data_IF_293318620735
#
_entry.id   IF_293318620735
#
_cell.length_a   1.000
_cell.length_b   1.000
_cell.length_c   1.000
_cell.angle_alpha   90.00
_cell.angle_beta   90.00
_cell.angle_gamma   90.00
#
_symmetry.space_group_name_H-M   'P 1'
#
loop_
_entity.id
_entity.type
_entity.pdbx_description
1 polymer ?
#
# COMPACT_ATOMS: atom_id res chain seq x y z
N UNK A 1 -8.30 -7.12 -13.97
CA UNK A 1 -7.08 -8.47 -14.42
C UNK A 1 -7.89 -9.35 -13.20
N UNK A 2 -7.28 -10.62 -14.07
CA UNK A 2 -7.23 -11.41 -12.55
C UNK A 2 -6.49 -11.16 -11.48
N UNK A 3 -6.78 -11.88 -10.54
CA UNK A 3 -5.51 -11.89 -9.41
C UNK A 3 -4.53 -12.33 -9.62
N UNK A 4 -3.49 -11.13 -9.54
CA UNK A 4 -1.96 -11.85 -9.40
C UNK A 4 -1.62 -11.31 -8.37
N UNK A 5 -0.81 -12.48 -7.55
CA UNK A 5 0.24 -12.63 -6.74
C UNK A 5 1.48 -12.87 -6.98
N UNK A 6 2.27 -11.80 -6.94
CA UNK A 6 4.20 -12.17 -7.08
C UNK A 6 5.12 -12.04 -5.48
N UNK A 7 5.62 -12.94 -5.35
CA UNK A 7 6.77 -12.78 -4.36
C UNK A 7 8.08 -12.64 -4.74
N UNK A 8 9.01 -12.02 -4.32
CA UNK A 8 10.03 -11.12 -4.79
C UNK A 8 10.23 -10.11 -5.92
N UNK A 9 9.46 -9.37 -5.76
CA UNK A 9 8.82 -8.68 -6.83
C UNK A 9 10.16 -8.05 -7.04
N UNK A 10 10.45 -7.46 -6.56
CA UNK A 10 11.46 -6.59 -6.63
C UNK A 10 13.35 -7.27 -6.27
N UNK A 11 13.88 -7.22 -6.88
CA UNK A 11 15.40 -7.71 -6.98
C UNK A 11 15.74 -6.93 -5.10
N UNK A 12 16.67 -8.10 -4.90
CA UNK A 12 17.45 -7.55 -3.26
C UNK A 12 17.54 -6.00 -3.26
N UNK A 13 18.03 -5.92 -4.52
CA UNK A 13 19.16 -4.42 -4.34
C UNK A 13 18.04 -3.25 -4.35
N UNK A 14 17.21 -3.41 -5.07
CA UNK A 14 15.68 -2.12 -5.39
C UNK A 14 15.12 -2.60 -3.67
N UNK A 15 14.36 -3.96 -3.64
CA UNK A 15 13.96 -3.53 -1.94
C UNK A 15 14.65 -2.95 -1.44
N UNK A 16 15.87 -3.73 -0.86
CA UNK A 16 16.46 -2.89 -0.17
C UNK A 16 16.72 -1.20 -0.27
N UNK A 17 16.91 -0.56 -1.63
CA UNK A 17 16.71 0.73 -1.73
C UNK A 17 15.39 1.44 -1.11
N UNK A 18 14.53 0.36 -1.77
CA UNK A 18 12.86 1.00 -1.62
C UNK A 18 12.54 0.80 0.33
N UNK A 19 13.15 0.08 1.26
CA UNK A 19 12.85 0.40 2.63
C UNK A 19 14.16 1.46 3.18
N UNK A 20 15.16 1.47 2.42
CA UNK A 20 15.88 2.74 2.69
C UNK A 20 15.37 4.13 2.64
N UNK A 21 14.89 4.00 1.91
CA UNK A 21 14.19 5.24 1.27
C UNK A 21 12.32 5.67 1.96
N UNK A 22 11.54 4.68 2.89
CA UNK A 22 10.75 4.40 3.11
C UNK A 22 10.58 4.40 4.72
N UNK A 23 11.24 3.14 5.07
CA UNK A 23 10.81 2.93 6.57
C UNK A 23 12.16 2.57 7.33
N UNK A 24 12.60 2.29 6.32
CA UNK A 24 14.39 1.65 7.15
C UNK A 24 15.67 3.11 7.48
N UNK A 25 15.33 3.89 6.73
CA UNK A 25 16.62 5.46 6.86
C UNK A 25 17.44 5.72 8.29
N UNK A 26 18.48 5.52 7.78
CA UNK A 26 19.50 5.55 8.35
C UNK A 26 20.05 7.02 8.20
N UNK A 27 20.34 7.61 7.81
CA UNK A 27 20.17 9.00 7.28
C UNK A 27 19.66 10.25 8.02
N UNK A 28 18.99 9.95 9.07
CA UNK A 28 18.20 10.58 9.74
C UNK A 28 17.18 11.66 8.91
N UNK A 29 16.93 11.21 7.74
CA UNK A 29 15.24 11.93 7.13
C UNK A 29 14.50 10.94 7.41
N UNK A 30 13.54 11.67 7.61
CA UNK A 30 12.25 11.51 8.36
C UNK A 30 10.84 10.96 7.59
N UNK A 31 10.42 10.29 7.31
CA UNK A 31 8.70 10.10 6.33
C UNK A 31 7.89 10.34 7.07
N UNK A 32 7.31 11.44 6.90
CA UNK A 32 6.22 12.11 7.56
C UNK A 32 4.94 11.10 6.76
N UNK A 33 4.10 10.89 7.96
CA UNK A 33 2.65 10.63 7.98
C UNK A 33 1.38 11.38 8.67
N UNK A 34 0.39 11.29 7.73
CA UNK A 34 -0.39 12.05 8.00
C UNK A 34 -1.73 10.71 9.18
N UNK A 35 -2.22 11.11 10.25
CA UNK A 35 -3.11 10.67 11.42
C UNK A 35 -4.40 10.26 10.37
N UNK A 36 -5.08 8.88 9.86
CA UNK A 36 -6.26 9.24 9.34
C UNK A 36 -7.21 8.14 10.19
N UNK A 37 -8.20 8.76 11.15
CA UNK A 37 -8.95 8.40 12.48
C UNK A 37 -9.97 7.22 12.03
N UNK A 38 -10.16 7.17 10.63
CA UNK A 38 -11.00 6.00 10.32
C UNK A 38 -10.53 5.42 9.20
N UNK A 39 -10.58 3.82 8.38
CA UNK A 39 -10.37 3.34 7.37
C UNK A 39 -11.37 3.53 6.57
N UNK A 40 -12.62 3.69 7.07
CA UNK A 40 -14.17 4.04 6.40
C UNK A 40 -14.93 5.16 7.23
N UNK A 41 -15.65 5.38 6.03
CA UNK A 41 -16.81 6.56 6.70
C UNK A 41 -17.53 6.62 7.15
N UNK A 42 -17.51 5.40 7.68
CA UNK A 42 -19.00 4.74 8.73
C UNK A 42 -19.32 5.95 10.00
N UNK A 43 -18.60 6.60 10.52
CA UNK A 43 -18.37 7.53 11.43
C UNK A 43 -17.78 6.51 13.10
N UNK A 44 -17.20 7.19 13.97
CA UNK A 44 -16.02 6.57 14.77
C UNK A 44 -17.36 6.30 15.89
N UNK A 45 -17.17 4.62 16.41
CA UNK A 45 -17.86 4.18 17.40
C UNK A 45 -16.21 3.99 18.38
N UNK A 46 -17.13 4.06 20.07
CA UNK A 46 -16.04 4.03 20.75
C UNK A 46 -15.40 2.66 20.83
N UNK A 47 -15.88 1.57 20.29
CA UNK A 47 -15.40 0.64 20.47
C UNK A 47 -14.49 0.33 19.23
N UNK A 48 -14.04 1.04 18.09
CA UNK A 48 -13.31 1.28 17.13
C UNK A 48 -11.83 2.20 17.20
N UNK A 49 -11.62 2.71 18.42
CA UNK A 49 -10.35 3.36 18.39
C UNK A 49 -9.36 2.77 17.92
N UNK A 50 -9.10 1.26 17.42
CA UNK A 50 -7.98 0.71 17.01
C UNK A 50 -8.12 1.11 15.31
N UNK A 51 -9.10 1.65 14.26
CA UNK A 51 -9.37 1.71 13.37
C UNK A 51 -9.04 2.83 12.54
N UNK A 52 -7.76 3.28 13.17
CA UNK A 52 -6.92 4.60 12.56
C UNK A 52 -5.77 3.82 12.22
N UNK A 53 -4.94 4.64 10.90
CA UNK A 53 -3.72 4.49 10.32
C UNK A 53 -3.13 5.65 10.04
N UNK A 54 -1.61 5.52 9.32
CA UNK A 54 -1.07 6.05 8.96
C UNK A 54 -0.98 6.30 7.47
N UNK A 55 -0.99 7.15 7.02
CA UNK A 55 -0.82 7.10 5.78
C UNK A 55 0.53 8.53 5.00
N UNK A 56 1.21 7.86 4.19
CA UNK A 56 1.65 9.31 3.78
C UNK A 56 1.03 8.81 2.04
N UNK A 57 0.88 10.15 1.37
CA UNK A 57 0.33 10.16 0.20
C UNK A 57 1.40 10.49 -0.41
N UNK A 58 1.62 9.63 -1.68
CA UNK A 58 2.97 9.90 -2.13
C UNK A 58 3.36 10.98 -4.01
N UNK A 59 1.45 10.06 -4.53
CA UNK A 59 1.41 10.50 -5.75
C UNK A 59 -0.26 10.78 -5.70
N UNK A 60 -1.08 12.03 -6.08
CA UNK A 60 -2.28 11.86 -6.39
C UNK A 60 -2.58 13.57 -7.23
N UNK A 61 -3.37 13.07 -8.14
CA UNK A 61 -4.25 14.01 -9.04
C UNK A 61 -3.10 14.62 -9.82
N UNK A 62 -2.05 13.61 -10.29
CA UNK A 62 -1.43 14.16 -11.29
C UNK A 62 -0.08 14.78 -10.90
N UNK A 63 0.32 14.86 -9.72
CA UNK A 63 0.91 15.86 -8.86
C UNK A 63 2.14 14.64 -7.73
N UNK A 64 3.22 14.36 -8.19
CA UNK A 64 4.11 13.63 -6.63
C UNK A 64 3.59 15.22 -5.55
N UNK A 65 3.56 14.07 -4.77
CA UNK A 65 3.06 14.64 -3.48
C UNK A 65 4.30 15.22 -2.33
N UNK A 66 5.20 14.16 -2.51
CA UNK A 66 6.72 14.57 -1.75
C UNK A 66 8.04 13.81 -2.92
N UNK A 67 9.08 13.88 -1.80
CA UNK A 67 10.51 13.35 -2.63
C UNK A 67 11.27 12.25 -2.80
N UNK A 68 10.04 11.22 -2.11
CA UNK A 68 9.69 9.68 -2.43
C UNK A 68 9.53 9.34 -3.42
N UNK A 69 8.41 10.01 -4.15
CA UNK A 69 7.77 9.62 -5.67
C UNK A 69 9.23 9.25 -6.36
N UNK A 70 10.13 10.34 -6.66
CA UNK A 70 11.08 9.88 -7.94
C UNK A 70 11.62 8.20 -7.76
N UNK A 71 12.13 7.79 -6.23
CA UNK A 71 12.32 6.68 -5.95
C UNK A 71 11.48 5.83 -6.63
N UNK A 72 10.21 5.65 -5.84
CA UNK A 72 9.11 4.71 -5.74
C UNK A 72 8.76 4.69 -7.50
N UNK A 73 8.92 5.98 -8.24
CA UNK A 73 7.85 5.44 -9.69
C UNK A 73 9.33 4.64 -10.21
N UNK A 74 10.76 5.38 -9.75
CA UNK A 74 11.96 4.38 -11.26
C UNK A 74 11.90 2.97 -10.40
N UNK A 75 11.37 2.76 -9.67
CA UNK A 75 11.60 1.13 -9.03
C UNK A 75 10.69 0.42 -9.86
N UNK A 76 9.21 1.03 -9.57
CA UNK A 76 7.60 0.33 -10.26
C UNK A 76 7.04 0.25 -11.27
N UNK A 77 7.50 1.39 -12.00
CA UNK A 77 6.97 2.12 -12.98
C UNK A 77 7.43 1.06 -14.03
N UNK A 78 8.79 0.86 -14.51
CA UNK A 78 9.47 0.01 -15.36
C UNK A 78 8.67 -1.42 -15.09
N UNK A 79 8.79 -2.00 -13.95
CA UNK A 79 8.12 -3.47 -13.48
C UNK A 79 6.48 -3.46 -13.99
N UNK A 80 5.98 -2.74 -13.61
CA UNK A 80 4.45 -2.40 -13.80
C UNK A 80 4.08 -2.71 -15.36
N UNK A 81 4.78 -1.85 -16.32
CA UNK A 81 4.60 -2.03 -17.56
C UNK A 81 5.00 -3.26 -18.29
N UNK A 82 5.79 -4.15 -17.33
CA UNK A 82 6.00 -5.45 -18.05
C UNK A 82 4.85 -6.62 -17.42
N UNK A 83 4.08 -6.18 -16.59
CA UNK A 83 3.53 -7.22 -16.03
C UNK A 83 1.45 -6.65 -16.96
N UNK A 84 1.02 -5.54 -17.53
CA UNK A 84 -0.22 -4.81 -17.69
C UNK A 84 0.43 -3.76 -18.47
N UNK A 85 -0.55 -3.53 -19.33
CA UNK A 85 -0.47 -2.34 -20.01
C UNK A 85 -1.10 -1.01 -19.51
N UNK A 86 -0.32 -0.47 -18.38
CA UNK A 86 -1.51 0.53 -17.69
C UNK A 86 -1.14 1.67 -18.57
N UNK A 87 -2.34 2.66 -18.09
CA UNK A 87 -2.41 3.89 -19.27
C UNK A 87 -2.05 5.12 -18.22
N UNK A 88 -2.45 5.15 -17.31
CA UNK A 88 -2.21 6.41 -16.04
C UNK A 88 -2.00 5.65 -14.67
N UNK A 89 -1.68 6.30 -13.78
CA UNK A 89 -1.46 6.11 -12.71
C UNK A 89 -2.14 6.99 -11.86
N UNK A 90 -3.56 6.71 -10.96
CA UNK A 90 -4.17 6.96 -10.02
C UNK A 90 -3.52 8.01 -9.06
N UNK A 91 -3.08 6.90 -8.14
CA UNK A 91 -2.21 7.19 -6.93
C UNK A 91 -1.50 6.17 -6.22
N UNK A 92 -0.28 6.91 -5.84
CA UNK A 92 0.75 5.84 -4.87
C UNK A 92 0.72 6.62 -3.28
N UNK A 93 0.29 5.80 -2.35
CA UNK A 93 0.01 6.14 -0.90
C UNK A 93 0.42 4.80 0.21
N UNK A 94 1.51 5.27 0.85
CA UNK A 94 1.93 3.95 1.56
C UNK A 94 1.34 4.29 2.98
N UNK A 95 0.57 3.51 3.55
CA UNK A 95 0.34 3.14 4.88
C UNK A 95 0.83 2.63 5.96
N UNK A 96 0.70 2.84 7.03
CA UNK A 96 1.18 1.92 7.92
C UNK A 96 -0.06 1.65 8.95
N UNK A 97 -0.12 -0.08 9.85
CA UNK A 97 -1.50 0.28 10.67
C UNK A 97 -0.77 -0.35 12.01
N UNK A 98 -1.37 0.13 13.10
CA UNK A 98 -0.91 0.02 14.66
C UNK A 98 -1.02 -1.22 14.74
N UNK A 99 0.03 -1.65 15.52
CA UNK A 99 -0.35 -3.21 16.39
C UNK A 99 -1.47 -3.12 16.96
N UNK A 100 -1.91 -4.12 17.03
CA UNK A 100 -3.04 -4.90 17.83
C UNK A 100 -2.92 -6.05 18.55
N UNK A 101 -3.58 -6.34 19.59
CA UNK A 101 -3.11 -7.60 20.18
C UNK A 101 -4.09 -8.83 19.61
N UNK A 102 -4.92 -8.68 18.71
CA UNK A 102 -5.25 -9.53 17.88
C UNK A 102 -5.52 -8.78 16.30
N UNK A 103 -5.65 -9.83 15.68
CA UNK A 103 -5.64 -8.82 14.02
C UNK A 103 -7.02 -8.74 13.89
N UNK A 104 -7.38 -7.34 13.39
CA UNK A 104 -8.50 -6.75 13.35
C UNK A 104 -9.46 -6.54 12.17
N UNK A 105 -10.09 -6.98 11.15
CA UNK A 105 -10.40 -7.32 10.37
C UNK A 105 -11.20 -5.36 9.65
N UNK A 106 -10.53 -4.44 9.39
CA UNK A 106 -12.02 -3.56 8.24
C UNK A 106 -12.56 -3.63 7.99
N UNK A 107 -13.36 -3.16 7.23
CA UNK A 107 -14.44 -3.03 7.10
C UNK A 107 -14.21 -3.20 5.53
N UNK A 108 -14.89 -3.56 4.40
CA UNK A 108 -14.85 -3.37 2.84
C UNK A 108 -15.03 -2.42 2.08
N UNK A 109 -14.26 -1.32 1.59
CA UNK A 109 -14.27 -0.28 0.98
C UNK A 109 -14.00 -0.35 -0.04
N UNK A 110 -14.19 0.43 -1.02
CA UNK A 110 -13.76 0.80 -2.14
C UNK A 110 -13.16 2.32 -2.31
N UNK A 111 -12.13 2.06 -3.34
CA UNK A 111 -11.19 3.51 -3.09
C UNK A 111 -12.15 4.43 -4.02
N UNK A 112 -12.34 4.45 -5.33
CA UNK A 112 -13.00 4.89 -6.29
C UNK A 112 -13.98 3.86 -7.14
N UNK A 113 -15.18 4.91 -7.41
CA UNK A 113 -16.44 4.37 -7.87
C UNK A 113 -16.65 4.01 -9.45
N UNK A 114 -15.38 3.70 -9.86
CA UNK A 114 -15.17 3.50 -11.46
C UNK A 114 -13.97 2.19 -11.14
N UNK A 115 -13.88 1.22 -12.60
CA UNK A 115 -12.94 0.00 -12.69
C UNK A 115 -11.47 0.77 -12.90
N UNK A 116 -10.67 0.02 -11.76
CA UNK A 116 -9.08 0.45 -12.34
C UNK A 116 -8.39 -1.04 -11.55
N UNK A 117 -7.00 -0.80 -11.36
CA UNK A 117 -6.29 -1.73 -10.93
C UNK A 117 -6.18 -1.33 -9.85
N UNK A 118 -5.88 -2.16 -8.86
CA UNK A 118 -5.42 -2.08 -7.15
C UNK A 118 -3.94 -2.73 -7.67
N UNK A 119 -2.60 -2.46 -6.74
CA UNK A 119 -1.48 -2.57 -6.08
C UNK A 119 -1.48 -2.51 -4.72
N UNK A 120 -1.59 -3.74 -4.27
CA UNK A 120 -0.80 -3.99 -2.71
C UNK A 120 0.60 -4.51 -2.58
N UNK A 121 1.39 -3.51 -2.30
CA UNK A 121 2.71 -4.07 -2.19
C UNK A 121 2.72 -3.96 -0.45
N UNK A 122 3.79 -5.51 -0.02
CA UNK A 122 3.93 -5.70 1.20
C UNK A 122 5.42 -4.87 1.63
N UNK A 123 5.59 -3.90 2.66
CA UNK A 123 7.29 -3.28 2.42
C UNK A 123 7.75 -4.33 3.63
N UNK A 124 6.83 -5.47 4.50
CA UNK A 124 7.07 -5.82 5.72
C UNK A 124 6.42 -7.27 6.03
N UNK A 125 6.72 -7.99 6.36
CA UNK A 125 5.90 -9.52 6.74
C UNK A 125 5.55 -9.19 8.40
N UNK A 126 3.63 -9.32 7.97
CA UNK A 126 3.42 -9.29 9.80
C UNK A 126 2.27 -10.62 9.18
N UNK A 127 1.33 -10.72 10.43
CA UNK A 127 0.02 -11.38 10.49
C UNK A 127 -1.16 -10.73 9.92
N UNK A 128 -0.86 -10.01 9.17
CA UNK A 128 -1.82 -9.13 8.39
C UNK A 128 -2.38 -9.56 7.27
N UNK A 129 -3.29 -9.13 6.41
CA UNK A 129 -3.89 -9.69 5.21
C UNK A 129 -4.55 -9.12 4.57
N UNK A 130 -4.60 -8.97 3.16
CA UNK A 130 -5.67 -8.34 2.25
C UNK A 130 -6.81 -8.98 2.26
N UNK A 131 -7.64 -9.11 2.25
CA UNK A 131 -9.09 -9.58 2.07
C UNK A 131 -10.04 -8.61 0.67
N UNK A 132 -10.08 -9.90 -0.19
CA UNK A 132 -11.00 -9.15 -1.84
C UNK A 132 -12.72 -9.37 -1.51
N UNK A 133 -13.04 -9.09 -2.21
CA UNK A 133 -14.35 -8.81 -2.57
C UNK A 133 -14.87 -10.51 -2.19
N UNK A 134 -14.22 -11.11 -3.13
CA UNK A 134 -14.78 -12.73 -3.32
C UNK A 134 -14.24 -13.70 -1.45
N UNK A 135 -13.55 -12.87 -0.76
CA UNK A 135 -13.11 -13.05 0.75
C UNK A 135 -12.14 -14.16 0.50
N UNK A 136 -11.08 -13.90 -0.70
CA UNK A 136 -9.76 -14.00 -0.96
C UNK A 136 -8.98 -13.36 -0.04
N UNK A 137 -7.97 -13.86 0.86
CA UNK A 137 -7.17 -13.73 1.74
C UNK A 137 -5.52 -13.56 1.15
N UNK A 138 -5.24 -12.70 1.05
CA UNK A 138 -3.88 -12.69 0.52
C UNK A 138 -2.59 -11.67 1.54
N UNK A 139 -1.79 -12.41 2.26
CA UNK A 139 -1.07 -12.27 3.55
C UNK A 139 0.03 -11.43 3.52
N UNK A 140 0.10 -10.67 4.50
CA UNK A 140 1.63 -9.40 4.17
C UNK A 140 2.85 -10.26 4.21
N UNK A 141 3.24 -10.59 3.19
CA UNK A 141 4.79 -10.55 3.11
C UNK A 141 5.58 -9.89 2.70
N UNK A 142 7.13 -9.80 3.11
CA UNK A 142 8.25 -8.44 2.57
C UNK A 142 8.42 -8.86 1.42
N UNK A 143 8.60 -7.74 0.47
CA UNK A 143 8.47 -7.99 -1.12
C UNK A 143 7.26 -8.48 -1.94
N UNK A 144 6.11 -8.65 -1.70
CA UNK A 144 5.04 -9.24 -2.06
C UNK A 144 4.35 -8.39 -2.78
N UNK A 145 4.11 -8.27 -3.62
CA UNK A 145 2.75 -7.00 -4.54
C UNK A 145 1.78 -8.45 -5.08
N UNK A 146 0.64 -7.63 -4.69
CA UNK A 146 -0.72 -8.43 -5.22
C UNK A 146 -1.03 -7.33 -6.22
N UNK A 147 -1.78 -7.67 -7.11
CA UNK A 147 -3.10 -7.07 -8.20
C UNK A 147 -4.33 -7.37 -8.17
N UNK A 148 -5.09 -6.75 -8.31
CA UNK A 148 -6.61 -6.97 -8.34
C UNK A 148 -7.40 -6.05 -8.99
N UNK A 149 -8.29 -6.42 -9.51
CA UNK A 149 -9.66 -5.24 -9.72
C UNK A 149 -10.05 -4.98 -8.81
N UNK A 150 -10.55 -3.79 -8.97
CA UNK A 150 -10.79 -2.23 -7.21
C UNK A 150 -11.90 -1.87 -8.13
#
# INVERSE_FOLDING_TARGET
MDLKIIDNFLDVSEFSTLINNTIGRSDGHQTEFRVISNVEDSGVREEDYWSWYLVNMIYYDNIPQNQIYSNISNIFIPKFLQIANFKTMIRIKMNAYPHTDVVKEHEKHIDYDYEHTGAIFSLNTCDGYTKLSDGTKVESVANRIVFFDA
#
